data_IF_103440599650
#
_entry.id   IF_103440599650
#
_cell.length_a   1.000
_cell.length_b   1.000
_cell.length_c   1.000
_cell.angle_alpha   90.00
_cell.angle_beta   90.00
_cell.angle_gamma   90.00
#
_symmetry.space_group_name_H-M   'P 1'
#
loop_
_entity.id
_entity.type
_entity.pdbx_description
1 polymer ?
#
# COMPACT_ATOMS: atom_id res chain seq x y z
N UNK A 1 -43.55 27.57 34.73
CA UNK A 1 -42.38 27.49 33.90
C UNK A 1 -42.25 26.37 34.34
N UNK A 2 -42.14 25.05 34.31
CA UNK A 2 -41.89 23.59 34.17
C UNK A 2 -40.06 23.52 32.99
N UNK A 3 -39.63 23.36 33.61
CA UNK A 3 -38.15 22.97 33.06
C UNK A 3 -38.10 21.66 33.25
N UNK A 4 -38.47 20.81 31.33
CA UNK A 4 -38.36 20.02 31.45
C UNK A 4 -36.71 19.30 31.77
N UNK A 5 -36.34 18.56 32.70
CA UNK A 5 -35.24 17.54 32.43
C UNK A 5 -35.01 16.79 31.71
N UNK A 6 -34.26 16.94 30.04
CA UNK A 6 -34.41 15.92 29.50
C UNK A 6 -33.07 15.68 30.12
N UNK A 7 -33.38 13.92 30.75
CA UNK A 7 -32.45 13.01 31.41
C UNK A 7 -32.33 12.43 30.23
N UNK A 8 -30.73 12.71 29.61
CA UNK A 8 -30.49 11.67 28.47
C UNK A 8 -30.04 10.33 29.19
N UNK A 9 -30.76 9.49 28.72
CA UNK A 9 -30.67 8.14 29.21
C UNK A 9 -29.58 7.82 27.87
N UNK A 10 -28.15 7.84 28.41
CA UNK A 10 -26.99 7.43 27.70
C UNK A 10 -27.53 5.90 27.97
N UNK A 11 -28.14 5.22 27.14
CA UNK A 11 -28.47 3.96 27.37
C UNK A 11 -26.47 3.24 27.24
N UNK A 12 -26.47 2.40 28.33
CA UNK A 12 -25.06 1.77 28.02
C UNK A 12 -25.57 0.65 26.76
N UNK A 13 -24.93 1.25 25.55
CA UNK A 13 -24.50 0.56 24.29
C UNK A 13 -23.06 0.26 24.87
N UNK A 14 -23.27 -0.78 24.80
CA UNK A 14 -21.96 -2.06 24.79
C UNK A 14 -20.78 -1.23 24.29
N UNK A 15 -20.29 -0.37 24.21
CA UNK A 15 -19.18 0.44 23.66
C UNK A 15 -18.73 -0.51 23.06
N UNK A 16 -18.55 -1.06 21.27
CA UNK A 16 -17.23 -1.84 21.07
C UNK A 16 -15.88 -1.36 21.45
N UNK A 17 -15.33 -2.63 21.62
CA UNK A 17 -13.86 -2.46 22.22
C UNK A 17 -13.05 -2.73 21.07
N UNK A 18 -12.24 -1.81 20.36
CA UNK A 18 -11.61 -1.46 19.13
C UNK A 18 -10.22 -1.37 19.74
N UNK A 19 -9.16 -2.20 19.06
CA UNK A 19 -7.62 -2.25 19.28
C UNK A 19 -7.25 -1.77 17.96
N UNK A 20 -6.50 -1.41 17.56
CA UNK A 20 -5.04 -1.26 16.64
C UNK A 20 -3.90 -1.35 16.98
N UNK A 21 -3.39 -2.72 16.54
CA UNK A 21 -2.15 -2.98 17.04
C UNK A 21 -0.56 -2.59 16.13
N UNK A 22 -0.82 -1.87 15.29
CA UNK A 22 0.43 -1.35 14.28
C UNK A 22 -0.27 -0.09 13.85
N UNK A 23 -0.79 0.56 14.24
CA UNK A 23 -1.25 2.09 13.41
C UNK A 23 -0.22 3.34 13.01
N UNK A 24 1.12 2.99 13.53
CA UNK A 24 2.21 4.26 13.04
C UNK A 24 2.53 4.01 11.63
N UNK A 25 2.33 2.71 11.17
CA UNK A 25 2.49 2.78 9.89
C UNK A 25 1.55 3.11 8.82
N UNK A 26 0.47 3.02 9.39
CA UNK A 26 -0.90 3.26 8.69
C UNK A 26 -1.01 4.94 8.71
N UNK A 27 -0.61 5.85 9.91
CA UNK A 27 -0.81 7.07 10.28
C UNK A 27 0.30 7.10 11.44
N UNK A 28 1.15 8.07 10.48
CA UNK A 28 2.50 8.34 11.30
C UNK A 28 2.86 10.11 11.83
N UNK A 29 0.92 10.33 11.83
CA UNK A 29 0.91 11.51 12.38
C UNK A 29 -0.11 12.57 12.01
N UNK A 30 -0.21 12.03 10.57
CA UNK A 30 -0.64 13.05 9.71
C UNK A 30 -2.06 12.96 9.60
N UNK A 31 -3.02 11.93 9.99
CA UNK A 31 -4.37 11.79 10.36
C UNK A 31 -4.39 11.45 11.67
N UNK A 32 -6.17 11.34 11.86
CA UNK A 32 -6.25 12.12 12.87
C UNK A 32 -7.36 10.18 13.03
N UNK A 33 -7.22 9.52 14.54
CA UNK A 33 -8.50 8.63 14.74
C UNK A 33 -9.45 9.10 15.28
N UNK A 34 -10.03 10.05 15.25
CA UNK A 34 -11.21 10.76 16.15
C UNK A 34 -12.55 9.84 15.52
N UNK A 35 -12.82 9.79 13.97
CA UNK A 35 -13.91 9.10 13.43
C UNK A 35 -14.26 7.73 14.33
N UNK A 36 -12.32 6.57 14.13
CA UNK A 36 -12.58 5.52 14.59
C UNK A 36 -13.06 5.54 16.35
N UNK A 37 -12.42 6.38 17.24
CA UNK A 37 -12.80 6.63 18.42
C UNK A 37 -13.65 6.98 18.77
N UNK A 38 -14.58 7.50 17.78
CA UNK A 38 -16.31 7.77 18.06
C UNK A 38 -17.00 6.65 18.07
N UNK A 39 -16.69 5.47 17.30
CA UNK A 39 -17.44 3.86 17.18
C UNK A 39 -17.32 2.98 18.70
N UNK A 40 -16.33 3.29 19.55
CA UNK A 40 -16.59 2.48 20.59
C UNK A 40 -14.88 3.04 21.55
N UNK A 41 -14.70 2.18 22.49
CA UNK A 41 -13.52 2.40 23.21
C UNK A 41 -12.45 2.03 22.16
N UNK A 42 -11.65 2.49 21.95
CA UNK A 42 -10.49 2.57 20.71
C UNK A 42 -9.25 2.75 21.55
N UNK A 43 -8.04 1.50 21.42
CA UNK A 43 -6.79 1.89 22.05
C UNK A 43 -6.33 1.69 20.84
N UNK A 44 -4.97 2.60 20.84
CA UNK A 44 -3.74 2.30 19.16
C UNK A 44 -3.03 2.22 20.00
N UNK A 45 -1.76 1.25 19.40
CA UNK A 45 -0.69 0.87 19.61
C UNK A 45 0.42 1.70 18.48
N UNK A 46 1.31 2.12 18.45
CA UNK A 46 2.04 2.48 17.12
C UNK A 46 2.76 1.08 16.49
N UNK A 47 3.04 0.05 17.39
CA UNK A 47 3.36 -1.20 16.97
C UNK A 47 3.58 -2.01 17.78
N UNK A 48 3.21 -3.33 17.69
CA UNK A 48 2.81 -4.66 18.66
C UNK A 48 4.10 -5.69 18.52
N UNK A 49 4.85 -5.99 18.79
CA UNK A 49 6.00 -7.46 18.81
C UNK A 49 4.81 -8.60 18.94
N UNK A 50 5.10 -9.65 18.68
CA UNK A 50 4.39 -11.04 18.35
C UNK A 50 4.23 -11.28 19.69
N UNK A 51 4.86 -11.28 20.61
CA UNK A 51 4.74 -11.79 21.80
C UNK A 51 3.50 -10.89 22.77
N UNK A 52 3.53 -9.60 22.49
CA UNK A 52 2.29 -8.64 23.49
C UNK A 52 0.87 -8.68 22.57
N UNK A 53 0.92 -9.99 21.48
CA UNK A 53 0.12 -9.24 20.45
C UNK A 53 -1.76 -9.85 21.50
N UNK A 54 -1.43 -11.08 22.03
CA UNK A 54 -2.14 -11.89 22.94
C UNK A 54 -2.65 -10.72 23.86
N UNK A 55 -2.00 -10.12 24.60
CA UNK A 55 -1.93 -9.06 26.16
C UNK A 55 -2.78 -8.31 25.41
N UNK A 56 -2.44 -7.13 24.26
CA UNK A 56 -2.68 -6.04 23.67
C UNK A 56 -4.15 -6.48 22.93
N UNK A 57 -4.33 -7.66 22.39
CA UNK A 57 -5.32 -7.62 22.02
C UNK A 57 -6.59 -8.16 22.52
N UNK A 58 -6.66 -8.13 24.08
CA UNK A 58 -7.69 -8.87 25.13
C UNK A 58 -8.29 -8.36 25.04
N UNK A 59 -9.71 -8.96 25.13
CA UNK A 59 -10.86 -8.26 25.48
C UNK A 59 -11.18 -7.22 23.86
N UNK A 60 -10.39 -7.51 22.93
CA UNK A 60 -10.88 -6.53 21.63
C UNK A 60 -12.28 -7.50 20.70
N UNK A 61 -12.99 -6.73 20.47
CA UNK A 61 -14.05 -7.13 19.60
C UNK A 61 -13.71 -6.93 18.12
N UNK A 62 -12.83 -6.09 18.25
CA UNK A 62 -12.47 -5.25 16.82
C UNK A 62 -11.05 -5.10 16.72
N UNK A 63 -10.15 -5.58 16.01
CA UNK A 63 -8.60 -5.32 15.87
C UNK A 63 -8.33 -4.76 14.13
N UNK A 64 -7.82 -3.74 14.30
CA UNK A 64 -7.01 -3.28 13.03
C UNK A 64 -5.42 -3.38 13.58
N UNK A 65 -5.11 -4.02 11.83
CA UNK A 65 -3.88 -4.33 11.94
C UNK A 65 -3.13 -4.05 9.98
N UNK A 66 -1.71 -3.42 10.48
CA UNK A 66 -1.37 -3.62 8.69
C UNK A 66 -0.41 -4.54 8.24
N UNK A 67 0.80 -4.70 10.02
CA UNK A 67 1.54 -6.18 9.61
C UNK A 67 1.44 -6.62 10.58
N UNK A 68 1.27 -6.55 11.51
CA UNK A 68 0.95 -7.95 12.67
C UNK A 68 0.40 -8.68 12.77
N UNK A 69 1.21 -9.82 12.73
CA UNK A 69 0.42 -11.30 11.86
C UNK A 69 -0.56 -12.02 13.06
N UNK A 70 -2.15 -12.66 12.53
CA UNK A 70 -2.64 -13.09 12.87
C UNK A 70 -3.23 -14.07 12.53
N UNK A 71 -2.74 -15.14 13.75
CA UNK A 71 -2.81 -16.55 13.50
C UNK A 71 -3.71 -17.18 13.91
N UNK A 72 -4.08 -18.75 13.73
CA UNK A 72 -5.29 -19.17 14.28
C UNK A 72 -5.12 -19.48 15.59
N UNK A 73 -4.37 -19.60 16.18
CA UNK A 73 -3.96 -19.93 17.98
C UNK A 73 -4.43 -18.59 18.49
N UNK A 74 -3.97 -17.01 17.76
CA UNK A 74 -4.31 -15.91 18.16
C UNK A 74 -5.94 -15.57 18.54
N UNK A 75 -6.65 -15.97 17.34
CA UNK A 75 -8.26 -16.11 17.27
C UNK A 75 -8.70 -17.00 18.03
N UNK A 76 -8.03 -18.12 18.09
CA UNK A 76 -8.32 -18.78 19.61
C UNK A 76 -8.65 -18.38 20.95
N UNK A 77 -7.77 -17.41 21.08
CA UNK A 77 -7.67 -17.07 22.31
C UNK A 77 -7.95 -15.92 22.63
N UNK A 78 -8.90 -15.31 21.75
CA UNK A 78 -9.67 -14.16 21.26
C UNK A 78 -11.19 -14.23 21.55
N UNK A 79 -11.93 -15.02 22.36
CA UNK A 79 -13.68 -15.11 22.19
C UNK A 79 -14.46 -14.16 21.78
N UNK A 80 -13.88 -13.04 22.03
CA UNK A 80 -15.20 -11.45 21.94
C UNK A 80 -14.64 -10.73 20.45
N UNK A 81 -13.73 -11.89 19.92
CA UNK A 81 -13.31 -11.15 18.32
C UNK A 81 -14.19 -11.36 17.21
N UNK A 82 -14.88 -10.28 16.88
CA UNK A 82 -15.73 -10.44 15.73
C UNK A 82 -15.33 -10.02 14.68
N UNK A 83 -14.40 -9.12 14.33
CA UNK A 83 -14.38 -8.45 12.87
C UNK A 83 -12.46 -7.95 13.01
N UNK A 84 -11.63 -8.12 12.19
CA UNK A 84 -10.64 -8.00 11.77
C UNK A 84 -10.50 -7.00 10.39
N UNK A 85 -9.95 -5.93 10.62
CA UNK A 85 -9.40 -4.82 9.34
C UNK A 85 -7.93 -5.19 8.98
N UNK A 86 -7.68 -5.47 8.32
CA UNK A 86 -6.24 -5.18 7.65
C UNK A 86 -6.17 -3.77 6.83
N UNK A 87 -5.35 -2.76 7.48
CA UNK A 87 -5.22 -1.51 6.85
C UNK A 87 -3.62 -1.63 5.55
N UNK A 88 -4.26 -2.46 4.63
CA UNK A 88 -3.02 -2.80 4.07
C UNK A 88 -4.02 -3.50 2.82
N UNK A 89 -3.55 -3.13 1.61
CA UNK A 89 -4.28 -4.10 0.30
C UNK A 89 -4.18 -5.70 0.78
N UNK A 90 -2.51 -6.06 1.12
CA UNK A 90 -2.65 -7.61 1.37
C UNK A 90 -2.66 -8.19 2.33
N UNK A 91 -3.79 -9.30 3.03
CA UNK A 91 -3.92 -9.60 4.09
C UNK A 91 -3.44 -10.90 4.48
N UNK A 92 -2.50 -11.23 3.62
CA UNK A 92 -1.58 -12.90 3.80
C UNK A 92 -1.14 -13.01 5.24
N UNK A 93 -1.36 -11.51 5.88
CA UNK A 93 -0.60 -12.05 7.69
C UNK A 93 -2.19 -12.41 8.56
N UNK A 94 -3.39 -12.27 7.89
CA UNK A 94 -4.46 -13.07 9.13
C UNK A 94 -4.52 -14.05 8.52
N UNK A 95 -4.76 -15.74 8.97
CA UNK A 95 -5.25 -16.70 8.77
C UNK A 95 -7.01 -16.53 8.55
N UNK A 96 -7.11 -16.52 7.55
CA UNK A 96 -9.23 -16.32 6.89
C UNK A 96 -9.49 -17.66 6.86
N UNK A 97 -9.05 -18.34 6.81
CA UNK A 97 -9.48 -19.84 6.99
C UNK A 97 -9.87 -19.95 8.40
N UNK A 98 -9.05 -19.85 9.51
CA UNK A 98 -9.00 -19.67 11.13
C UNK A 98 -10.24 -18.67 11.30
N UNK A 99 -10.18 -17.48 10.62
CA UNK A 99 -11.21 -16.49 11.05
C UNK A 99 -12.79 -16.99 10.23
N UNK A 100 -12.83 -17.63 9.08
CA UNK A 100 -13.88 -17.61 8.63
C UNK A 100 -14.66 -19.22 9.76
N UNK A 101 -14.04 -19.82 9.93
CA UNK A 101 -14.50 -20.96 10.48
C UNK A 101 -14.89 -20.66 12.08
N UNK A 102 -14.62 -19.33 12.67
CA UNK A 102 -15.03 -18.66 13.54
C UNK A 102 -15.74 -17.62 13.61
N UNK A 103 -15.98 -17.34 12.39
CA UNK A 103 -16.90 -16.41 12.04
C UNK A 103 -16.79 -15.33 12.06
N UNK A 104 -15.21 -14.80 12.36
CA UNK A 104 -14.69 -13.30 12.18
C UNK A 104 -14.68 -13.19 10.91
N UNK A 105 -15.29 -11.82 10.60
CA UNK A 105 -15.01 -11.04 9.19
C UNK A 105 -13.94 -10.09 9.39
N UNK A 106 -13.09 -10.72 8.28
CA UNK A 106 -12.25 -10.23 7.63
C UNK A 106 -12.06 -8.80 6.18
N UNK A 107 -11.75 -7.91 6.41
CA UNK A 107 -11.95 -6.66 5.54
C UNK A 107 -9.90 -6.22 5.33
N UNK A 108 -10.33 -5.87 3.91
CA UNK A 108 -8.67 -4.95 3.77
C UNK A 108 -9.17 -3.91 2.90
N UNK A 109 -8.06 -3.06 2.48
CA UNK A 109 -8.35 -1.95 1.63
C UNK A 109 -7.39 -2.13 -0.12
N UNK A 110 -8.36 -2.81 -0.93
CA UNK A 110 -8.10 -2.72 -2.23
C UNK A 110 -7.81 -1.35 -2.88
N UNK A 111 -6.40 -1.73 -3.80
CA UNK A 111 -6.13 -0.45 -4.48
C UNK A 111 -5.87 0.64 -4.29
N UNK A 112 -5.88 0.71 -3.15
CA UNK A 112 -5.57 2.12 -2.58
C UNK A 112 -4.08 3.17 -2.66
N UNK A 113 -2.94 2.61 -2.91
CA UNK A 113 -1.74 2.59 -3.54
C UNK A 113 -2.13 1.99 -5.01
N UNK A 114 -2.19 2.18 -5.33
CA UNK A 114 -2.21 1.44 -7.28
C UNK A 114 -1.27 2.93 -8.07
N UNK A 115 -1.66 4.42 -7.59
CA UNK A 115 -1.09 5.52 -8.60
C UNK A 115 0.35 5.96 -8.04
N UNK A 116 0.06 5.51 -6.12
CA UNK A 116 1.42 6.41 -5.93
C UNK A 116 2.26 4.98 -6.19
N UNK A 117 2.51 3.97 -6.45
CA UNK A 117 3.33 2.77 -6.37
C UNK A 117 3.44 3.04 -8.10
N UNK A 118 2.72 3.04 -8.61
CA UNK A 118 2.89 3.15 -10.16
C UNK A 118 3.68 4.79 -10.55
N UNK A 119 3.85 5.90 -10.03
CA UNK A 119 4.38 6.99 -9.77
C UNK A 119 5.71 6.85 -8.73
N UNK A 120 5.92 5.83 -8.06
CA UNK A 120 7.23 5.57 -7.58
C UNK A 120 7.85 4.38 -8.89
N UNK A 121 7.64 3.56 -9.53
CA UNK A 121 8.21 2.81 -10.41
C UNK A 121 9.09 4.31 -11.09
N UNK A 122 8.30 5.01 -11.71
CA UNK A 122 8.48 6.11 -13.18
C UNK A 122 9.32 6.72 -12.14
N UNK A 123 9.14 7.38 -10.96
CA UNK A 123 10.80 8.22 -10.20
C UNK A 123 11.78 7.18 -10.37
N UNK A 124 11.88 6.27 -9.90
CA UNK A 124 13.32 5.11 -10.11
C UNK A 124 13.84 5.28 -11.18
N UNK A 125 12.36 4.46 -12.20
CA UNK A 125 13.40 4.66 -14.18
C UNK A 125 13.43 5.75 -14.33
N UNK A 126 13.38 6.99 -14.12
CA UNK A 126 13.74 8.43 -14.34
C UNK A 126 15.17 8.49 -13.31
N UNK A 127 15.17 8.48 -12.54
CA UNK A 127 16.22 8.53 -11.82
C UNK A 127 17.80 8.01 -12.35
N UNK A 128 17.40 6.50 -12.53
CA UNK A 128 17.83 6.24 -13.20
C UNK A 128 18.63 6.34 -14.55
N UNK A 129 17.85 6.71 -15.46
CA UNK A 129 18.04 7.04 -16.77
C UNK A 129 18.53 8.37 -16.99
N UNK A 130 17.99 9.87 -16.07
CA UNK A 130 18.23 10.69 -16.63
C UNK A 130 19.01 11.26 -14.82
N UNK A 131 19.22 10.56 -14.10
CA UNK A 131 20.36 11.20 -13.07
C UNK A 131 19.98 12.56 -12.28
N UNK A 132 18.93 12.93 -12.03
CA UNK A 132 18.16 14.28 -11.76
C UNK A 132 19.14 14.77 -10.91
N UNK A 133 19.00 13.87 -9.50
CA UNK A 133 19.61 14.13 -8.29
C UNK A 133 21.11 14.45 -8.33
N UNK A 134 22.14 13.49 -9.27
CA UNK A 134 23.62 14.09 -9.69
C UNK A 134 23.58 14.77 -10.22
N UNK A 135 22.82 15.56 -11.29
CA UNK A 135 22.62 16.74 -11.77
C UNK A 135 22.37 17.62 -10.90
N UNK A 136 21.16 17.50 -10.10
CA UNK A 136 21.04 19.03 -9.58
C UNK A 136 22.15 19.25 -8.36
N UNK A 137 22.97 18.07 -7.36
CA UNK A 137 24.08 18.43 -6.87
C UNK A 137 24.82 19.15 -7.39
N UNK A 138 25.47 18.69 -8.66
CA UNK A 138 26.53 19.69 -9.25
C UNK A 138 26.26 20.54 -10.19
N UNK A 139 24.72 20.55 -9.96
CA UNK A 139 24.50 22.48 -9.89
C UNK A 139 25.17 23.52 -9.35
N UNK A 140 24.43 22.87 -7.91
CA UNK A 140 24.63 23.60 -6.67
C UNK A 140 26.07 23.56 -6.21
N UNK A 141 27.17 22.84 -7.18
CA UNK A 141 28.59 22.66 -6.80
C UNK A 141 29.29 24.17 -7.73
N UNK A 142 28.36 24.39 -8.49
CA UNK A 142 28.46 25.59 -9.45
C UNK A 142 29.09 25.09 -11.03
N UNK A 143 29.36 23.48 -10.88
CA UNK A 143 29.51 23.35 -12.33
C UNK A 143 29.35 23.41 -13.59
N UNK A 144 28.05 23.79 -13.30
CA UNK A 144 26.94 24.87 -14.93
C UNK A 144 27.62 25.81 -15.14
N UNK A 145 27.81 27.07 -13.70
CA UNK A 145 28.41 28.21 -14.16
C UNK A 145 29.81 28.24 -14.65
N UNK A 146 30.63 26.90 -14.27
CA UNK A 146 32.14 27.19 -14.53
C UNK A 146 32.13 26.13 -15.95
N UNK A 147 30.90 25.72 -16.48
CA UNK A 147 30.94 24.66 -17.87
C UNK A 147 31.46 26.09 -18.73
N UNK A 148 31.98 25.64 -19.76
CA UNK A 148 32.41 26.11 -21.10
C UNK A 148 31.79 26.12 -22.04
N UNK A 149 30.19 24.99 -21.89
CA UNK A 149 29.33 25.11 -22.94
C UNK A 149 27.91 25.32 -22.20
N UNK A 150 26.91 25.57 -22.95
CA UNK A 150 25.06 25.87 -22.40
C UNK A 150 24.68 25.05 -21.60
N UNK A 151 25.85 23.75 -21.80
CA UNK A 151 24.99 22.47 -20.85
C UNK A 151 26.23 21.66 -20.32
N UNK A 152 25.98 20.04 -19.53
CA UNK A 152 27.11 19.17 -19.00
C UNK A 152 26.04 18.28 -19.04
N UNK A 153 26.93 16.80 -19.01
CA UNK A 153 26.07 15.97 -18.64
C UNK A 153 27.55 14.83 -18.25
N UNK A 154 27.26 13.84 -17.43
CA UNK A 154 28.92 12.91 -16.86
C UNK A 154 28.54 11.56 -17.33
N UNK A 155 27.29 11.24 -18.00
CA UNK A 155 26.87 10.10 -18.61
C UNK A 155 25.90 10.11 -19.42
N UNK A 156 25.83 9.00 -20.06
CA UNK A 156 24.66 9.22 -21.20
C UNK A 156 23.74 9.12 -20.80
N UNK A 157 22.58 10.16 -21.20
CA UNK A 157 21.19 10.03 -20.80
C UNK A 157 20.42 9.21 -21.39
N UNK A 158 19.31 7.81 -20.98
CA UNK A 158 18.74 7.47 -22.10
C UNK A 158 17.22 7.90 -22.75
N UNK A 159 16.73 8.08 -23.09
CA UNK A 159 15.54 8.34 -23.55
C UNK A 159 14.58 7.27 -23.26
N UNK A 160 13.60 7.17 -22.52
CA UNK A 160 12.36 5.55 -22.51
C UNK A 160 11.33 5.85 -23.88
N UNK A 161 11.60 6.52 -24.79
CA UNK A 161 10.59 6.04 -26.07
C UNK A 161 11.39 4.82 -26.87
N UNK A 162 10.53 3.90 -27.25
CA UNK A 162 10.74 3.15 -28.08
C UNK A 162 11.45 1.85 -27.03
N UNK A 163 12.35 2.03 -25.87
CA UNK A 163 12.45 0.83 -25.22
C UNK A 163 11.19 0.23 -24.43
N UNK A 164 12.12 -1.13 -24.12
CA UNK A 164 10.82 -2.14 -24.12
C UNK A 164 10.71 -2.02 -22.35
N UNK A 165 9.41 -2.20 -21.54
CA UNK A 165 8.75 -2.20 -20.47
C UNK A 165 8.28 -3.46 -19.99
N UNK A 166 9.36 -4.19 -19.60
CA UNK A 166 8.43 -5.65 -19.25
C UNK A 166 8.08 -5.55 -17.67
N UNK A 167 6.92 -6.34 -17.90
CA UNK A 167 5.89 -5.64 -16.25
C UNK A 167 5.55 -7.30 -15.41
N UNK A 168 5.61 -7.82 -14.68
CA UNK A 168 5.95 -9.12 -14.25
C UNK A 168 4.30 -9.21 -13.35
N UNK A 169 3.09 -9.97 -13.94
CA UNK A 169 2.09 -9.04 -13.02
C UNK A 169 1.11 -8.14 -13.32
N UNK A 170 0.28 -8.30 -14.57
CA UNK A 170 -0.89 -7.34 -14.62
C UNK A 170 -2.04 -7.04 -14.24
N UNK A 171 -2.11 -6.83 -12.88
CA UNK A 171 -2.96 -6.74 -11.84
C UNK A 171 -2.86 -4.81 -11.90
N UNK A 172 -3.84 -4.39 -10.98
CA UNK A 172 -3.98 -2.72 -10.82
C UNK A 172 -2.83 -1.93 -11.06
N UNK A 173 -1.69 -2.02 -10.19
CA UNK A 173 -0.58 -1.25 -10.17
C UNK A 173 0.21 -1.47 -11.53
N UNK A 174 0.52 -3.10 -12.40
CA UNK A 174 1.00 -3.31 -13.30
C UNK A 174 0.30 -2.16 -14.63
N UNK A 175 -0.65 -2.35 -14.52
CA UNK A 175 -1.58 -2.06 -15.56
C UNK A 175 -1.20 -0.43 -15.50
N UNK A 176 -1.55 0.17 -14.49
CA UNK A 176 -1.48 1.54 -13.99
C UNK A 176 0.27 1.75 -14.76
N UNK A 177 1.10 1.42 -14.12
CA UNK A 177 2.82 1.52 -14.72
C UNK A 177 2.20 1.56 -16.11
N UNK A 178 1.83 -0.14 -16.72
CA UNK A 178 1.76 0.58 -18.14
C UNK A 178 1.36 1.25 -19.37
N UNK A 179 0.21 1.74 -18.48
CA UNK A 179 -0.39 3.11 -19.09
C UNK A 179 0.41 4.44 -19.02
N UNK A 180 1.50 4.21 -18.22
CA UNK A 180 2.58 5.49 -18.00
C UNK A 180 3.28 5.36 -18.70
N UNK A 181 3.98 4.36 -18.37
CA UNK A 181 4.97 3.57 -19.94
C UNK A 181 4.50 4.00 -21.10
N UNK A 182 3.49 4.10 -22.36
CA UNK A 182 2.90 3.87 -23.04
C UNK A 182 2.89 5.43 -23.24
N UNK A 183 2.41 6.50 -22.06
CA UNK A 183 2.17 7.71 -22.57
C UNK A 183 3.60 8.39 -22.38
N UNK A 184 5.02 7.67 -22.21
CA UNK A 184 6.56 8.08 -22.27
C UNK A 184 6.97 7.11 -23.77
N UNK A 185 5.98 6.42 -24.54
CA UNK A 185 6.24 6.22 -26.08
C UNK A 185 7.09 4.89 -25.84
N UNK A 186 7.05 3.93 -25.00
CA UNK A 186 7.52 2.63 -24.04
C UNK A 186 6.81 1.21 -25.19
N UNK A 187 7.33 0.64 -25.52
CA UNK A 187 6.63 -0.55 -25.62
C UNK A 187 6.73 -1.61 -24.33
N UNK A 188 5.44 -1.66 -24.26
CA UNK A 188 5.36 -2.56 -22.85
C UNK A 188 4.82 -4.42 -23.08
N UNK A 189 5.55 -5.07 -22.56
CA UNK A 189 5.31 -6.31 -22.82
C UNK A 189 4.97 -6.82 -21.44
N UNK A 190 4.20 -7.79 -21.08
CA UNK A 190 3.78 -8.18 -19.72
C UNK A 190 3.57 -9.60 -19.79
N UNK A 191 3.97 -10.28 -18.52
CA UNK A 191 3.49 -11.70 -18.29
C UNK A 191 2.75 -11.52 -17.03
N UNK A 192 1.99 -12.65 -17.83
CA UNK A 192 0.54 -12.45 -17.19
C UNK A 192 -0.51 -13.73 -16.87
N UNK A 193 -1.14 -13.80 -15.95
CA UNK A 193 -2.36 -15.14 -16.08
C UNK A 193 -3.64 -14.14 -17.06
N UNK A 194 -3.64 -13.14 -17.55
CA UNK A 194 -4.67 -13.11 -17.98
C UNK A 194 -4.74 -13.32 -19.67
N UNK A 195 -5.56 -13.87 -20.60
CA UNK A 195 -5.24 -14.04 -21.76
C UNK A 195 -5.54 -12.43 -23.03
N UNK A 196 -4.82 -13.16 -23.90
CA UNK A 196 -4.77 -11.60 -25.00
C UNK A 196 -5.66 -11.66 -25.41
N UNK A 197 -6.94 -11.47 -25.11
CA UNK A 197 -8.03 -10.65 -25.44
C UNK A 197 -8.46 -9.62 -24.58
N UNK A 198 -8.22 -10.16 -23.08
CA UNK A 198 -8.23 -9.45 -21.76
C UNK A 198 -7.00 -7.98 -21.78
N UNK A 199 -6.31 -8.21 -23.07
CA UNK A 199 -4.90 -7.44 -22.37
C UNK A 199 -5.73 -6.10 -23.96
N UNK A 200 -5.28 -4.54 -23.56
CA UNK A 200 -4.81 -3.81 -24.18
C UNK A 200 -4.11 -4.29 -25.76
N UNK A 201 -4.58 -3.49 -27.14
CA UNK A 201 -3.68 -3.77 -27.69
C UNK A 201 -2.25 -3.55 -27.79
N UNK A 202 -1.75 -2.24 -27.11
CA UNK A 202 -0.76 -2.18 -26.71
C UNK A 202 0.35 -2.73 -25.75
N UNK A 203 -0.47 -3.55 -25.32
CA UNK A 203 0.42 -4.58 -24.29
C UNK A 203 1.01 -5.63 -24.63
N UNK A 204 1.56 -6.14 -25.34
CA UNK A 204 2.64 -8.04 -26.06
C UNK A 204 2.72 -8.83 -24.86
N UNK A 205 2.03 -9.79 -24.39
CA UNK A 205 1.88 -11.04 -23.48
C UNK A 205 3.05 -11.69 -23.94
N UNK A 206 4.00 -11.98 -22.72
CA UNK A 206 5.31 -12.64 -23.18
C UNK A 206 5.80 -13.85 -22.30
N UNK A 207 6.34 -15.10 -22.23
CA UNK A 207 6.43 -15.61 -21.35
C UNK A 207 7.96 -14.76 -20.70
N UNK A 208 7.62 -15.39 -19.22
CA UNK A 208 8.42 -14.83 -18.42
C UNK A 208 9.85 -14.87 -18.66
N UNK A 209 10.53 -16.00 -19.41
CA UNK A 209 12.03 -15.96 -19.80
C UNK A 209 12.38 -15.18 -20.76
N UNK A 210 11.63 -14.76 -21.92
CA UNK A 210 11.35 -14.19 -23.37
C UNK A 210 11.49 -12.61 -22.18
N UNK A 211 10.67 -12.12 -21.64
CA UNK A 211 10.63 -11.13 -21.04
C UNK A 211 11.89 -10.63 -20.21
N UNK A 212 12.52 -11.35 -19.44
CA UNK A 212 14.20 -10.82 -19.06
C UNK A 212 14.92 -10.77 -20.25
N UNK A 213 14.69 -11.78 -21.14
CA UNK A 213 16.08 -11.70 -22.51
C UNK A 213 15.71 -10.20 -22.86
N UNK A 214 14.21 -9.95 -23.12
CA UNK A 214 14.33 -8.98 -24.62
C UNK A 214 13.89 -7.49 -24.02
N UNK A 215 13.55 -7.32 -22.84
CA UNK A 215 13.12 -6.02 -22.17
C UNK A 215 14.66 -5.50 -21.81
N UNK A 216 14.63 -3.84 -22.01
CA UNK A 216 15.58 -3.01 -21.17
C UNK A 216 15.11 -2.93 -19.98
#
# INVERSE_FOLDING_TARGET
CLVGSEMCIRDSHNSMNIVVLDGYAANPGDLCWDELQALGECTIYDRTAPAEVLERAAGAEILLTNKTVLTAEHMAALPELKYIGVLATGYNIVDTTAAKERGIIVTNIPAYSTDSVAQMVFAHILNITQQVQHHSEEVHRGRWTASKDFCFWDTPLIELREKKLGIVGLGHTGFTTARIAIGFGMKVCAYTSKTNFQLPPEIRKMELDELFRECD
#
